data_IF_001854487294
#
_entry.id   IF_001854487294
#
_cell.length_a   1.000
_cell.length_b   1.000
_cell.length_c   1.000
_cell.angle_alpha   90.00
_cell.angle_beta   90.00
_cell.angle_gamma   90.00
#
_symmetry.space_group_name_H-M   'P 1'
#
loop_
_entity.id
_entity.type
_entity.pdbx_description
1 polymer ?
#
# COMPACT_ATOMS: atom_id res chain seq x y z
N UNK A 1 32.81 72.94 -17.03
CA UNK A 1 34.43 72.70 -17.78
C UNK A 1 34.59 71.50 -16.14
N UNK A 2 35.49 70.43 -16.69
CA UNK A 2 35.63 69.13 -16.36
C UNK A 2 35.74 69.25 -14.54
N UNK A 3 35.83 68.54 -13.83
CA UNK A 3 35.75 67.38 -12.95
C UNK A 3 35.15 66.14 -12.91
N UNK A 4 36.35 65.30 -12.36
CA UNK A 4 35.71 63.63 -12.15
C UNK A 4 35.58 63.03 -11.10
N UNK A 5 35.07 62.24 -10.33
CA UNK A 5 35.53 60.95 -9.60
C UNK A 5 34.30 60.13 -9.71
N UNK A 6 35.24 58.67 -9.70
CA UNK A 6 33.83 57.35 -9.60
C UNK A 6 34.44 56.75 -8.09
N UNK A 7 34.08 55.47 -7.82
CA UNK A 7 32.43 54.74 -7.86
C UNK A 7 31.67 54.42 -6.78
N UNK A 8 31.28 53.06 -6.69
CA UNK A 8 30.32 52.53 -5.59
C UNK A 8 29.36 52.76 -4.87
N UNK A 9 28.29 51.60 -4.68
CA UNK A 9 27.80 50.52 -4.28
C UNK A 9 26.37 50.31 -4.74
N UNK A 10 26.08 48.91 -5.20
CA UNK A 10 25.03 47.95 -4.64
C UNK A 10 24.74 48.01 -3.04
N UNK A 11 23.34 48.10 -3.09
CA UNK A 11 22.94 46.94 -2.05
C UNK A 11 21.18 47.44 -1.34
N UNK A 12 20.35 46.41 -1.33
CA UNK A 12 19.66 46.15 -0.34
C UNK A 12 17.78 46.64 -0.30
N UNK A 13 16.38 46.32 -1.03
CA UNK A 13 15.35 45.91 -0.63
C UNK A 13 14.83 45.43 -1.24
N UNK A 14 14.99 43.94 -1.14
CA UNK A 14 14.13 42.88 -1.43
C UNK A 14 13.74 41.47 -0.96
N UNK A 15 13.58 41.70 0.54
CA UNK A 15 13.36 40.43 1.09
C UNK A 15 12.62 40.88 2.28
N UNK A 16 11.44 40.61 1.76
CA UNK A 16 10.46 40.88 3.16
C UNK A 16 8.88 41.19 2.61
N UNK A 17 8.79 40.02 1.29
CA UNK A 17 7.21 40.05 1.32
C UNK A 17 6.39 38.79 0.53
N UNK A 18 7.52 37.36 0.95
CA UNK A 18 6.76 36.04 0.60
C UNK A 18 6.95 35.29 1.57
N UNK A 19 6.53 35.88 2.98
CA UNK A 19 6.31 34.60 3.96
C UNK A 19 4.79 35.17 4.24
N UNK A 20 3.84 35.91 3.81
CA UNK A 20 2.51 36.13 4.26
C UNK A 20 1.31 35.78 3.83
N UNK A 21 1.58 34.68 2.55
CA UNK A 21 -0.17 34.72 1.49
C UNK A 21 -0.27 33.12 1.63
N UNK A 22 0.53 32.47 2.28
CA UNK A 22 0.08 30.85 2.43
C UNK A 22 -1.08 30.42 3.44
N UNK A 23 -1.25 31.28 4.50
CA UNK A 23 -2.32 31.17 5.71
C UNK A 23 -3.66 31.50 5.43
N UNK A 24 -4.30 31.89 4.22
CA UNK A 24 -5.54 32.62 4.10
C UNK A 24 -6.33 32.09 3.34
N UNK A 25 -6.18 30.60 2.82
CA UNK A 25 -7.04 29.71 1.82
C UNK A 25 -7.59 28.63 2.14
N UNK A 26 -7.13 28.25 3.57
CA UNK A 26 -7.79 27.00 3.73
C UNK A 26 -7.53 26.69 5.39
N UNK A 27 -8.94 27.22 6.13
CA UNK A 27 -9.87 27.31 7.34
C UNK A 27 -9.32 26.05 7.98
N UNK A 28 -8.31 25.66 8.23
CA UNK A 28 -7.69 24.67 8.98
C UNK A 28 -8.17 24.89 10.63
N UNK A 29 -8.78 25.34 11.98
CA UNK A 29 -8.76 25.37 13.17
C UNK A 29 -7.32 24.65 13.37
N UNK A 30 -6.71 24.79 13.91
CA UNK A 30 -5.71 23.49 15.25
C UNK A 30 -6.91 22.79 15.96
N UNK A 31 -6.55 21.53 15.31
CA UNK A 31 -6.65 20.18 16.55
C UNK A 31 -5.56 20.04 17.00
N UNK A 32 -4.91 20.18 18.71
CA UNK A 32 -4.14 19.62 18.79
C UNK A 32 -3.81 17.80 19.03
N UNK A 33 -2.30 18.27 18.04
CA UNK A 33 -2.29 16.68 18.10
C UNK A 33 -0.94 16.25 19.37
N UNK A 34 -1.58 15.54 20.33
CA UNK A 34 -0.76 15.47 21.48
C UNK A 34 -0.38 14.44 21.48
N UNK A 35 0.66 13.62 21.45
CA UNK A 35 1.59 12.23 21.03
C UNK A 35 1.69 12.24 22.70
N UNK A 36 0.43 12.15 23.44
CA UNK A 36 1.00 11.11 24.50
C UNK A 36 2.19 10.58 25.17
N UNK A 37 3.44 11.64 25.82
CA UNK A 37 3.97 10.66 26.72
C UNK A 37 3.64 9.67 27.59
N UNK A 38 3.31 8.66 27.41
CA UNK A 38 2.78 7.13 28.59
C UNK A 38 3.59 7.69 29.71
N UNK A 39 3.31 8.32 30.59
CA UNK A 39 4.37 8.25 32.58
C UNK A 39 3.21 7.13 33.11
N UNK A 40 3.99 6.13 33.75
CA UNK A 40 3.60 5.36 34.98
C UNK A 40 2.51 5.86 35.91
N UNK A 41 1.64 5.12 36.58
CA UNK A 41 0.93 5.13 37.79
C UNK A 41 0.42 4.19 38.05
N UNK A 42 0.21 3.55 38.82
CA UNK A 42 -0.67 2.08 39.71
C UNK A 42 -1.60 1.64 39.65
N UNK A 43 -1.24 0.32 40.06
CA UNK A 43 -2.11 -0.62 40.90
C UNK A 43 -3.47 -1.47 40.61
N UNK A 44 -3.08 -2.78 40.36
CA UNK A 44 -4.23 -3.68 40.75
C UNK A 44 -4.94 -4.79 40.38
N UNK A 45 -4.37 -6.09 39.65
CA UNK A 45 -5.79 -6.91 39.60
C UNK A 45 -5.23 -8.09 38.13
N UNK A 46 -4.27 -9.13 38.30
CA UNK A 46 -3.82 -10.34 38.14
C UNK A 46 -4.08 -11.00 36.40
N UNK A 47 -2.93 -11.13 35.87
CA UNK A 47 -2.82 -12.45 35.85
C UNK A 47 -1.20 -12.39 35.16
N UNK A 48 0.03 -12.67 35.56
CA UNK A 48 1.25 -12.76 34.63
C UNK A 48 1.28 -13.86 34.10
N UNK A 49 1.23 -13.42 32.29
CA UNK A 49 2.02 -14.19 31.53
C UNK A 49 3.75 -13.33 31.97
N UNK A 50 4.37 -14.19 32.21
CA UNK A 50 5.67 -13.83 31.93
C UNK A 50 6.05 -12.91 30.63
N UNK A 51 5.37 -12.02 30.25
CA UNK A 51 6.18 -11.15 29.10
C UNK A 51 7.81 -10.44 29.51
N UNK A 52 8.45 -11.24 29.46
CA UNK A 52 9.91 -10.71 28.88
C UNK A 52 9.79 -10.28 27.81
N UNK A 53 8.86 -8.99 27.78
CA UNK A 53 9.48 -8.42 26.67
C UNK A 53 11.33 -7.95 26.34
N UNK A 54 11.56 -8.91 25.69
CA UNK A 54 12.84 -8.72 25.02
C UNK A 54 12.59 -7.95 23.88
N UNK A 55 13.21 -6.97 23.67
CA UNK A 55 13.59 -5.76 22.51
C UNK A 55 13.72 -6.68 21.22
N UNK A 56 12.79 -7.48 20.77
CA UNK A 56 13.11 -8.46 19.90
C UNK A 56 12.25 -7.41 18.31
N UNK A 57 12.96 -7.41 17.66
CA UNK A 57 13.17 -7.15 15.96
C UNK A 57 11.61 -7.97 15.64
N UNK A 58 10.49 -7.32 15.66
CA UNK A 58 9.47 -8.12 14.83
C UNK A 58 8.06 -7.65 15.39
N UNK A 59 6.99 -7.32 15.00
CA UNK A 59 5.61 -7.44 15.45
C UNK A 59 5.64 -8.92 15.00
N UNK A 60 5.30 -9.65 16.12
CA UNK A 60 5.28 -11.15 15.60
C UNK A 60 3.78 -11.53 15.28
N UNK A 61 4.02 -11.49 13.99
CA UNK A 61 2.99 -12.55 13.44
C UNK A 61 2.37 -13.45 14.33
N UNK A 62 0.80 -13.57 14.49
CA UNK A 62 0.32 -14.84 15.13
C UNK A 62 0.51 -16.02 15.31
N UNK A 63 1.08 -16.69 15.98
CA UNK A 63 1.87 -17.99 16.02
C UNK A 63 0.44 -18.67 14.84
N UNK A 64 1.09 -19.85 14.29
CA UNK A 64 0.37 -21.02 13.56
C UNK A 64 -0.51 -21.35 14.48
N UNK A 65 -1.60 -21.83 14.15
CA UNK A 65 -2.89 -22.94 14.89
C UNK A 65 -2.35 -24.34 15.17
N UNK A 66 -2.26 -25.23 15.90
CA UNK A 66 -1.86 -26.15 16.00
C UNK A 66 -2.30 -27.35 14.72
N UNK A 67 -1.63 -28.11 13.85
CA UNK A 67 -1.95 -29.13 12.72
C UNK A 67 -2.68 -29.87 13.04
N UNK A 68 -3.95 -29.88 12.14
CA UNK A 68 -5.06 -30.51 12.18
C UNK A 68 -6.72 -29.62 12.41
N UNK A 69 -6.36 -28.31 12.97
CA UNK A 69 -7.32 -27.91 12.93
C UNK A 69 -7.99 -27.34 11.48
N UNK A 70 -7.55 -27.35 10.79
CA UNK A 70 -8.18 -27.03 9.51
C UNK A 70 -9.13 -28.33 8.82
N UNK A 71 -9.92 -28.89 9.68
CA UNK A 71 -11.02 -30.33 9.30
C UNK A 71 -11.93 -29.45 9.25
N UNK A 72 -12.51 -30.07 7.90
CA UNK A 72 -13.76 -29.98 7.35
C UNK A 72 -13.66 -29.84 5.75
N UNK A 73 -14.76 -29.94 4.88
CA UNK A 73 -15.25 -29.64 3.73
C UNK A 73 -15.02 -27.93 3.69
N UNK A 74 -13.90 -27.73 3.72
CA UNK A 74 -13.55 -26.01 3.36
C UNK A 74 -13.84 -25.28 2.16
N UNK A 75 -14.44 -24.01 2.94
CA UNK A 75 -14.81 -23.34 1.87
C UNK A 75 -14.42 -22.29 1.14
N UNK A 76 -15.23 -21.92 -0.31
CA UNK A 76 -14.01 -20.94 -1.11
C UNK A 76 -14.91 -19.68 -0.91
N UNK A 77 -14.43 -18.65 -0.56
CA UNK A 77 -14.47 -17.18 -0.11
C UNK A 77 -14.33 -16.54 -1.02
N UNK A 78 -14.39 -15.16 -2.05
CA UNK A 78 -13.90 -14.59 -2.53
C UNK A 78 -14.48 -12.81 -1.86
N UNK A 79 -13.44 -12.32 -1.88
CA UNK A 79 -13.85 -10.38 -1.36
C UNK A 79 -12.82 -9.44 -2.51
N UNK A 80 -13.01 -8.42 -2.21
CA UNK A 80 -12.88 -7.28 -2.53
C UNK A 80 -12.32 -6.34 -1.56
N UNK A 81 -11.41 -5.63 -1.93
CA UNK A 81 -10.95 -4.61 -1.08
C UNK A 81 -11.74 -3.43 -1.14
N UNK A 82 -12.13 -2.99 -0.15
CA UNK A 82 -13.31 -1.94 -0.22
C UNK A 82 -12.72 -0.86 0.39
N UNK A 83 -11.40 -0.28 0.95
CA UNK A 83 -10.69 0.40 1.51
C UNK A 83 -8.89 0.15 1.16
N UNK A 84 -8.44 1.41 0.48
CA UNK A 84 -6.84 0.89 0.47
C UNK A 84 -6.49 2.33 1.19
N UNK A 85 -5.95 2.00 2.17
CA UNK A 85 -4.80 3.75 2.52
C UNK A 85 -3.37 3.17 3.05
N UNK A 86 -2.50 3.66 1.72
CA UNK A 86 -1.12 3.90 1.80
C UNK A 86 -0.84 4.17 2.90
N UNK A 87 0.59 3.21 3.34
CA UNK A 87 1.33 3.77 4.99
C UNK A 87 0.42 3.94 6.16
N UNK A 88 -1.00 3.68 6.18
CA UNK A 88 -1.80 3.21 7.17
C UNK A 88 -2.47 1.95 7.20
N UNK A 89 -2.91 1.90 8.70
CA UNK A 89 -3.82 0.71 9.41
C UNK A 89 -2.76 0.31 10.43
N UNK A 90 -4.08 -0.46 11.22
CA UNK A 90 -3.81 -0.65 12.81
C UNK A 90 -2.73 -1.44 12.33
N UNK A 91 -1.40 -2.11 13.10
CA UNK A 91 -0.17 -2.42 13.41
C UNK A 91 0.55 -1.80 11.92
N UNK A 92 1.50 -0.42 11.67
CA UNK A 92 1.62 -0.15 10.53
C UNK A 92 3.26 -0.39 10.00
N UNK A 93 2.97 -2.27 9.67
CA UNK A 93 4.15 -2.41 9.39
C UNK A 93 4.48 -3.69 9.38
N UNK A 94 5.32 -4.36 8.88
CA UNK A 94 6.46 -5.42 8.77
C UNK A 94 7.63 -5.24 9.02
N UNK A 95 8.19 -6.37 9.86
CA UNK A 95 10.13 -6.28 9.37
C UNK A 95 10.11 -7.33 7.83
N UNK A 96 10.58 -6.89 6.94
CA UNK A 96 10.46 -7.48 5.72
C UNK A 96 11.83 -7.84 5.01
N UNK A 97 13.05 -7.50 6.06
CA UNK A 97 14.32 -8.18 5.93
C UNK A 97 14.83 -9.09 6.81
N UNK A 98 13.84 -9.05 8.05
CA UNK A 98 14.11 -9.77 9.35
C UNK A 98 15.36 -9.53 10.11
N UNK A 99 15.69 -8.27 9.84
CA UNK A 99 16.33 -7.30 10.50
C UNK A 99 16.53 -6.51 11.03
N UNK A 100 16.44 -5.91 12.18
CA UNK A 100 16.51 -4.30 12.88
C UNK A 100 17.83 -3.86 12.29
N UNK A 101 16.84 -2.46 11.24
CA UNK A 101 18.17 -1.26 11.30
C UNK A 101 17.96 -0.11 12.28
N UNK A 102 18.69 0.57 13.01
CA UNK A 102 19.32 1.21 13.67
C UNK A 102 18.48 1.39 15.03
N UNK A 103 18.99 0.11 15.54
CA UNK A 103 18.65 0.06 17.00
C UNK A 103 19.38 0.61 17.96
N UNK A 104 18.45 1.60 19.39
CA UNK A 104 19.28 1.93 19.66
C UNK A 104 20.12 0.99 20.84
N UNK A 105 20.48 0.02 20.84
CA UNK A 105 20.00 -1.49 21.55
C UNK A 105 21.58 -1.99 21.46
N UNK A 106 21.77 -2.02 19.95
CA UNK A 106 22.96 -2.87 19.16
C UNK A 106 23.61 -1.85 18.04
N UNK A 107 24.40 -1.60 17.62
CA UNK A 107 24.69 -0.47 16.38
C UNK A 107 25.65 -1.91 15.38
N UNK A 108 25.88 -2.92 16.24
CA UNK A 108 26.87 -3.63 15.50
C UNK A 108 25.85 -5.11 15.33
N UNK A 109 24.75 -5.13 15.44
CA UNK A 109 23.78 -5.91 14.57
C UNK A 109 22.69 -5.33 13.66
N UNK A 110 22.95 -4.21 13.74
CA UNK A 110 22.21 -3.30 13.00
C UNK A 110 22.94 -3.54 11.46
N UNK A 111 22.74 -4.08 10.46
CA UNK A 111 22.70 -4.08 9.34
C UNK A 111 21.77 -3.81 8.19
N UNK A 112 22.16 -3.17 7.79
CA UNK A 112 21.19 -2.59 6.36
C UNK A 112 20.39 -3.61 5.42
N UNK A 113 19.68 -3.74 5.37
CA UNK A 113 19.07 -4.07 4.13
C UNK A 113 20.16 -4.39 2.90
N UNK A 114 20.89 -3.22 2.41
CA UNK A 114 21.07 -2.74 1.11
C UNK A 114 22.03 -1.10 1.19
N UNK A 115 22.51 -1.13 0.42
CA UNK A 115 23.69 0.13 0.12
C UNK A 115 22.25 1.62 -0.10
N UNK A 116 21.63 2.46 0.70
CA UNK A 116 20.79 3.22 0.95
C UNK A 116 21.63 4.47 -0.08
N UNK A 117 20.38 4.92 -0.57
CA UNK A 117 20.88 6.41 -1.25
C UNK A 117 21.42 7.58 -0.42
N UNK A 118 22.08 8.41 -0.99
CA UNK A 118 23.31 9.13 -0.04
C UNK A 118 22.37 9.84 1.05
N UNK A 119 20.73 9.83 0.60
CA UNK A 119 19.98 10.69 1.72
C UNK A 119 18.77 10.17 2.80
N UNK A 120 18.74 8.75 2.12
CA UNK A 120 17.96 8.68 3.24
C UNK A 120 18.23 7.96 4.31
N UNK A 121 17.84 8.13 5.45
CA UNK A 121 18.50 7.36 6.75
C UNK A 121 17.69 6.27 6.70
N UNK A 122 17.89 4.97 6.48
CA UNK A 122 17.52 3.79 5.80
C UNK A 122 17.30 3.25 7.64
N UNK A 123 16.34 3.61 8.40
CA UNK A 123 16.33 3.06 10.01
C UNK A 123 14.27 2.77 10.05
N UNK A 124 14.85 1.32 10.48
CA UNK A 124 13.53 0.48 10.58
C UNK A 124 12.93 1.97 12.00
N UNK A 125 11.16 1.73 11.77
CA UNK A 125 10.93 1.59 13.03
C UNK A 125 10.40 0.91 13.90
N UNK A 126 9.88 1.45 14.95
CA UNK A 126 10.09 0.78 16.43
C UNK A 126 9.68 -0.65 16.11
N UNK A 127 10.54 -1.67 16.77
CA UNK A 127 10.25 -2.95 16.20
C UNK A 127 10.51 -3.27 15.22
N UNK A 128 10.97 -3.20 14.51
CA UNK A 128 12.13 -3.04 12.77
C UNK A 128 10.79 -3.57 12.00
N UNK A 129 10.26 -2.28 12.09
CA UNK A 129 8.87 -2.18 10.73
C UNK A 129 9.37 -1.41 10.21
N UNK A 130 9.61 -2.11 8.34
CA UNK A 130 9.52 -1.25 7.17
C UNK A 130 8.83 -0.38 7.16
N UNK A 131 8.98 0.96 6.78
CA UNK A 131 7.87 1.79 6.21
C UNK A 131 8.69 3.37 5.40
N UNK A 132 9.23 3.12 4.76
CA UNK A 132 9.97 4.21 4.09
C UNK A 132 9.11 4.96 3.12
N UNK A 133 8.30 4.70 3.00
CA UNK A 133 6.92 5.21 2.38
C UNK A 133 5.89 6.31 3.01
N UNK A 134 6.16 6.34 4.55
CA UNK A 134 5.74 6.85 5.55
C UNK A 134 6.80 7.95 6.06
N UNK A 135 7.82 7.92 5.59
CA UNK A 135 8.87 8.87 5.67
C UNK A 135 8.97 10.11 5.19
N UNK A 136 7.89 9.78 3.74
CA UNK A 136 7.41 10.95 2.98
C UNK A 136 6.13 12.13 3.57
N UNK A 137 6.78 12.91 4.93
CA UNK A 137 5.96 13.32 5.69
C UNK A 137 5.91 14.80 5.65
N UNK A 138 6.23 15.47 4.80
CA UNK A 138 6.24 16.99 4.37
C UNK A 138 5.86 17.61 2.93
N UNK A 139 5.42 18.67 2.55
CA UNK A 139 5.09 19.28 1.40
C UNK A 139 4.46 18.62 0.27
N UNK A 140 5.07 19.10 -0.78
CA UNK A 140 4.51 18.48 -2.18
C UNK A 140 4.30 17.15 -2.21
N UNK A 141 5.10 16.13 -1.93
CA UNK A 141 6.03 14.90 -1.76
C UNK A 141 4.27 14.60 -0.80
N UNK A 142 3.77 14.79 0.38
CA UNK A 142 3.03 14.44 0.73
C UNK A 142 1.31 14.60 0.12
N UNK A 143 1.37 15.83 -0.21
CA UNK A 143 0.38 16.37 -1.11
C UNK A 143 -0.22 15.69 -2.81
N UNK A 144 0.90 15.06 -2.83
CA UNK A 144 0.98 14.02 -4.04
C UNK A 144 0.36 12.57 -3.59
N UNK A 145 0.93 11.80 -2.55
CA UNK A 145 0.33 11.00 -1.65
C UNK A 145 -1.22 10.78 -1.16
N UNK A 146 -1.50 12.23 -0.77
CA UNK A 146 -3.21 12.10 -0.32
C UNK A 146 -3.94 12.38 -1.66
N UNK A 147 -3.45 12.83 -2.88
CA UNK A 147 -4.18 13.03 -4.41
C UNK A 147 -4.45 11.74 -5.12
N UNK A 148 -3.02 10.76 -4.72
CA UNK A 148 -3.53 9.41 -4.86
C UNK A 148 -3.76 8.63 -3.96
N UNK A 149 -4.01 8.60 -3.03
CA UNK A 149 -5.10 8.04 -1.71
C UNK A 149 -6.90 8.39 -2.41
N UNK A 150 -7.06 9.78 -2.71
CA UNK A 150 -8.32 9.89 -3.22
C UNK A 150 -8.44 9.55 -4.46
N UNK A 151 -7.32 9.64 -5.57
CA UNK A 151 -7.80 8.55 -6.81
C UNK A 151 -7.85 7.25 -6.51
N UNK A 152 -7.29 6.65 -5.60
CA UNK A 152 -7.94 5.08 -5.17
C UNK A 152 -9.61 4.96 -4.71
N UNK A 153 -9.37 5.85 -4.15
CA UNK A 153 -10.99 5.98 -3.05
C UNK A 153 -12.04 5.79 -4.29
N UNK A 154 -11.80 7.35 -5.28
CA UNK A 154 -12.53 7.31 -6.13
C UNK A 154 -12.46 6.04 -7.03
N UNK A 155 -11.49 5.56 -7.38
CA UNK A 155 -11.73 4.37 -8.40
C UNK A 155 -12.29 3.22 -7.74
N UNK A 156 -11.88 2.90 -6.56
CA UNK A 156 -13.05 1.71 -5.92
C UNK A 156 -14.73 2.08 -6.16
N UNK A 157 -14.87 3.47 -5.36
CA UNK A 157 -16.20 3.71 -4.75
C UNK A 157 -16.93 3.68 -6.61
N UNK A 158 -16.00 4.36 -7.76
CA UNK A 158 -16.95 3.94 -9.21
C UNK A 158 -16.78 2.29 -9.89
N UNK A 159 -16.42 1.77 -8.94
CA UNK A 159 -16.15 0.12 -9.36
C UNK A 159 -15.38 -0.24 -10.34
N UNK A 160 -14.43 0.72 -10.55
CA UNK A 160 -13.53 0.89 -11.58
C UNK A 160 -12.24 -0.55 -11.59
N UNK A 161 -11.55 -0.50 -10.85
CA UNK A 161 -10.86 -1.89 -10.25
C UNK A 161 -10.64 -1.60 -8.72
N UNK A 162 -10.21 -3.02 -8.16
CA UNK A 162 -10.02 -3.34 -7.10
C UNK A 162 -9.19 -4.87 -7.11
N UNK A 163 -8.80 -5.08 -5.96
CA UNK A 163 -8.32 -6.09 -6.16
C UNK A 163 -9.04 -7.15 -5.08
N UNK A 164 -9.05 -8.69 -5.72
CA UNK A 164 -10.18 -9.73 -5.58
C UNK A 164 -9.00 -10.71 -4.69
N UNK A 165 -9.88 -10.89 -3.48
CA UNK A 165 -8.94 -12.15 -2.49
C UNK A 165 -10.20 -13.62 -2.59
N UNK A 166 -8.91 -14.63 -3.10
CA UNK A 166 -9.72 -15.58 -3.25
C UNK A 166 -9.14 -16.36 -1.79
N UNK A 167 -10.26 -16.34 -0.86
CA UNK A 167 -9.70 -17.64 0.22
C UNK A 167 -10.05 -18.86 -0.05
N UNK A 168 -9.32 -20.07 -0.17
CA UNK A 168 -9.96 -21.30 -0.48
C UNK A 168 -9.42 -22.23 0.91
N UNK A 169 -10.40 -23.41 0.54
CA UNK A 169 -9.96 -24.26 1.71
C UNK A 169 -10.08 -23.65 2.96
N UNK A 170 -10.96 -22.82 3.59
CA UNK A 170 -11.06 -22.19 4.70
C UNK A 170 -12.34 -22.87 5.24
N UNK A 171 -12.09 -23.30 6.84
CA UNK A 171 -13.46 -24.01 7.70
C UNK A 171 -14.35 -23.26 8.28
N UNK A 172 -13.74 -21.98 8.36
CA UNK A 172 -15.26 -20.88 8.76
C UNK A 172 -14.96 -20.76 10.21
N UNK A 173 -14.02 -21.20 10.82
CA UNK A 173 -14.04 -21.33 12.04
C UNK A 173 -12.64 -20.28 12.79
N UNK A 174 -12.67 -20.36 13.98
CA UNK A 174 -11.80 -19.47 14.56
C UNK A 174 -9.94 -19.32 14.38
N UNK A 175 -10.01 -20.58 13.96
CA UNK A 175 -8.41 -21.64 13.93
C UNK A 175 -8.42 -22.40 12.72
N UNK A 176 -7.89 -22.02 11.98
CA UNK A 176 -7.36 -22.86 10.73
C UNK A 176 -5.98 -23.16 10.33
N UNK A 177 -5.23 -24.07 10.51
CA UNK A 177 -3.72 -24.68 9.91
C UNK A 177 -3.21 -24.10 8.88
N UNK A 178 -4.21 -24.44 7.82
CA UNK A 178 -4.34 -24.38 6.37
C UNK A 178 -5.23 -23.84 5.84
N UNK A 179 -5.10 -22.34 4.90
CA UNK A 179 -6.00 -21.67 3.83
C UNK A 179 -4.68 -21.68 2.72
N UNK A 180 -5.52 -21.55 1.53
CA UNK A 180 -5.27 -20.92 0.37
C UNK A 180 -5.36 -19.22 0.04
N UNK A 181 -4.46 -18.54 -0.13
CA UNK A 181 -5.13 -17.21 -0.57
C UNK A 181 -4.81 -16.84 -1.98
N UNK A 182 -5.48 -16.47 -2.86
CA UNK A 182 -4.83 -15.95 -3.80
C UNK A 182 -5.34 -14.22 -4.64
N UNK A 183 -4.84 -13.96 -4.98
CA UNK A 183 -4.90 -12.14 -5.34
C UNK A 183 -4.47 -11.89 -6.83
N UNK A 184 -6.03 -11.22 -6.92
CA UNK A 184 -6.45 -10.88 -8.74
C UNK A 184 -6.68 -9.21 -8.58
N UNK A 185 -6.06 -8.74 -9.73
CA UNK A 185 -6.59 -7.03 -10.26
C UNK A 185 -8.03 -7.79 -10.75
N UNK A 186 -8.90 -6.77 -10.25
CA UNK A 186 -10.19 -6.41 -10.80
C UNK A 186 -10.13 -6.16 -11.92
N UNK A 187 -11.02 -5.98 -13.35
CA UNK A 187 -11.08 -5.02 -14.13
C UNK A 187 -12.20 -4.10 -14.27
N UNK A 188 -13.29 -3.98 -13.06
CA UNK A 188 -14.33 -3.10 -12.63
C UNK A 188 -15.46 -4.18 -12.80
N UNK A 189 -16.42 -3.68 -12.50
CA UNK A 189 -17.77 -3.97 -12.20
C UNK A 189 -18.57 -4.24 -13.41
N UNK A 190 -18.66 -5.69 -13.99
CA UNK A 190 -19.31 -5.44 -15.31
C UNK A 190 -20.82 -5.93 -15.89
N UNK A 191 -21.66 -5.50 -14.63
CA UNK A 191 -23.03 -5.65 -14.68
C UNK A 191 -23.96 -4.95 -13.50
N UNK A 192 -25.20 -4.10 -14.57
CA UNK A 192 -25.65 -2.96 -13.26
C UNK A 192 -25.97 -4.37 -12.15
N UNK A 193 -26.25 -3.63 -10.92
CA UNK A 193 -26.88 -4.39 -9.97
C UNK A 193 -28.60 -4.58 -9.92
N UNK A 194 -28.82 -3.87 -10.60
CA UNK A 194 -30.39 -3.33 -10.65
C UNK A 194 -30.58 -2.74 -11.92
N UNK A 195 -31.87 -3.60 -12.40
CA UNK A 195 -32.71 -3.39 -13.45
C UNK A 195 -32.76 -1.71 -13.94
N UNK A 196 -31.79 -0.73 -15.30
CA UNK A 196 -32.02 0.40 -15.42
C UNK A 196 -30.89 1.10 -14.68
N UNK A 197 -30.50 0.22 -14.25
CA UNK A 197 -29.03 1.30 -13.60
C UNK A 197 -28.10 0.85 -14.92
N UNK A 198 -28.05 2.61 -15.39
CA UNK A 198 -26.52 2.92 -16.33
C UNK A 198 -25.81 2.85 -15.67
N UNK A 199 -24.21 3.42 -15.96
CA UNK A 199 -23.41 3.83 -15.79
C UNK A 199 -23.63 5.03 -15.12
N UNK A 200 -23.13 5.76 -13.97
CA UNK A 200 -24.02 6.96 -13.08
C UNK A 200 -23.32 8.22 -13.51
N UNK A 201 -24.17 8.64 -14.81
CA UNK A 201 -24.01 10.16 -15.56
C UNK A 201 -22.57 10.51 -16.04
N UNK A 202 -21.92 9.79 -16.45
CA UNK A 202 -20.56 9.59 -17.04
C UNK A 202 -19.46 9.85 -15.85
N UNK A 203 -19.55 9.85 -14.64
CA UNK A 203 -18.95 9.91 -13.93
C UNK A 203 -17.94 8.45 -13.05
N UNK A 204 -18.43 7.57 -13.63
CA UNK A 204 -18.39 5.68 -13.86
C UNK A 204 -18.09 5.10 -14.84
N UNK A 205 -18.05 5.90 -15.82
CA UNK A 205 -18.22 5.09 -17.27
C UNK A 205 -16.66 4.60 -17.24
N UNK A 206 -16.62 3.25 -18.01
CA UNK A 206 -17.47 3.00 -18.53
C UNK A 206 -18.13 1.95 -17.54
N UNK A 207 -17.78 1.68 -16.60
CA UNK A 207 -18.26 0.72 -14.89
C UNK A 207 -19.09 1.42 -14.35
N UNK A 208 -19.63 0.51 -13.72
CA UNK A 208 -20.99 0.46 -12.48
C UNK A 208 -20.35 1.19 -11.12
N UNK A 209 -21.03 2.07 -10.02
CA UNK A 209 -20.64 2.29 -9.11
C UNK A 209 -20.78 0.86 -7.68
N UNK A 210 -19.87 0.70 -7.38
CA UNK A 210 -19.61 -0.03 -6.26
C UNK A 210 -20.75 -0.13 -5.03
N UNK A 211 -21.24 -0.95 -4.66
CA UNK A 211 -22.59 -1.40 -3.59
C UNK A 211 -21.70 -1.42 -2.60
N UNK A 212 -20.85 -1.98 -2.30
CA UNK A 212 -20.39 -3.03 -1.36
C UNK A 212 -21.41 -4.05 -0.56
N UNK A 213 -22.00 -4.06 -1.00
CA UNK A 213 -23.33 -5.32 -0.36
C UNK A 213 -23.42 -6.44 -0.70
N UNK A 214 -22.21 -7.17 -1.12
CA UNK A 214 -22.45 -8.23 -1.96
C UNK A 214 -22.22 -9.13 -2.90
N UNK A 215 -23.51 -7.84 -3.39
CA UNK A 215 -23.54 -7.97 -4.85
C UNK A 215 -22.76 -7.76 -5.70
N UNK A 216 -21.86 -7.35 -5.60
CA UNK A 216 -20.87 -6.37 -6.87
C UNK A 216 -20.39 -7.69 -7.70
N UNK A 217 -20.06 -7.41 -8.89
CA UNK A 217 -19.68 -8.60 -10.06
C UNK A 217 -18.44 -8.03 -10.34
N UNK A 218 -17.64 -8.37 -9.93
CA UNK A 218 -16.19 -7.78 -10.28
C UNK A 218 -15.78 -8.82 -11.30
N UNK A 219 -15.22 -8.47 -12.53
CA UNK A 219 -14.95 -8.80 -13.63
C UNK A 219 -13.15 -9.29 -13.27
N UNK A 220 -13.17 -10.79 -13.92
CA UNK A 220 -11.40 -11.30 -13.61
C UNK A 220 -11.29 -12.27 -14.97
N UNK A 221 -9.92 -12.33 -14.77
CA UNK A 221 -9.27 -13.03 -16.17
C UNK A 221 -8.92 -14.79 -15.55
N UNK A 222 -8.84 -14.73 -14.34
CA UNK A 222 -8.00 -15.72 -13.35
C UNK A 222 -8.63 -16.22 -12.33
N UNK A 223 -10.16 -15.78 -12.00
CA UNK A 223 -10.97 -16.52 -10.67
C UNK A 223 -11.99 -16.66 -11.94
N UNK A 224 -12.64 -17.98 -11.99
CA UNK A 224 -14.05 -18.48 -12.15
C UNK A 224 -14.87 -18.32 -11.54
N UNK A 225 -15.94 -18.16 -11.69
CA UNK A 225 -17.35 -17.81 -11.04
C UNK A 225 -17.36 -18.34 -9.66
N UNK A 226 -17.45 -19.62 -10.05
CA UNK A 226 -17.30 -20.82 -8.89
C UNK A 226 -15.81 -20.63 -7.77
N UNK A 227 -15.17 -19.28 -8.02
CA UNK A 227 -13.96 -18.90 -6.82
C UNK A 227 -12.71 -20.01 -7.08
N UNK A 228 -12.78 -20.75 -8.37
CA UNK A 228 -11.96 -21.61 -8.73
C UNK A 228 -10.64 -20.88 -9.71
N UNK A 229 -9.34 -21.40 -8.62
CA UNK A 229 -8.24 -20.59 -9.50
C UNK A 229 -7.16 -21.36 -10.10
N UNK A 230 -6.60 -21.08 -11.30
CA UNK A 230 -5.95 -21.93 -11.64
C UNK A 230 -4.34 -21.13 -12.11
N UNK A 231 -4.16 -20.49 -11.04
CA UNK A 231 -2.75 -19.57 -10.97
C UNK A 231 -2.12 -19.32 -9.77
N UNK A 232 -0.80 -19.23 -9.18
CA UNK A 232 -0.41 -19.57 -7.94
C UNK A 232 -0.52 -18.72 -7.27
N UNK A 233 -1.02 -19.64 -5.90
CA UNK A 233 -1.21 -18.83 -4.54
C UNK A 233 -0.41 -18.65 -3.56
N UNK A 234 -0.78 -18.22 -2.22
CA UNK A 234 0.13 -18.64 -1.03
C UNK A 234 -0.85 -19.29 0.38
N UNK A 235 0.00 -19.69 0.51
CA UNK A 235 -0.53 -20.87 1.95
C UNK A 235 -0.39 -19.99 2.82
N UNK A 236 -1.87 -20.03 3.72
CA UNK A 236 -1.45 -19.03 4.91
C UNK A 236 -2.36 -20.08 6.15
N UNK A 237 -2.77 -19.26 7.25
CA UNK A 237 -3.62 -20.18 8.41
C UNK A 237 -4.62 -18.83 8.68
N UNK A 238 -5.17 -19.17 9.76
CA UNK A 238 -5.88 -18.43 10.44
C UNK A 238 -6.02 -19.01 12.01
N UNK A 239 -5.92 -17.77 13.12
CA UNK A 239 -5.78 -17.85 14.09
C UNK A 239 -6.44 -16.91 15.04
N UNK A 240 -7.40 -17.52 15.94
CA UNK A 240 -8.26 -16.27 16.66
C UNK A 240 -9.07 -15.47 16.00
N UNK A 241 -9.63 -15.84 14.62
CA UNK A 241 -10.25 -15.52 13.34
C UNK A 241 -9.39 -14.46 12.83
N UNK A 242 -8.16 -14.10 12.86
CA UNK A 242 -6.63 -13.76 12.00
C UNK A 242 -6.84 -14.08 11.25
N UNK A 243 -6.91 -14.13 9.89
CA UNK A 243 -5.75 -14.59 8.70
C UNK A 243 -4.52 -13.89 8.94
N UNK A 244 -3.64 -15.32 8.47
CA UNK A 244 -1.87 -15.03 8.19
C UNK A 244 -1.43 -15.25 6.74
N UNK A 245 -0.83 -14.62 6.22
CA UNK A 245 -0.07 -14.91 4.92
C UNK A 245 1.00 -14.76 5.30
N UNK A 246 2.36 -15.64 5.50
CA UNK A 246 3.29 -14.94 5.31
C UNK A 246 4.05 -15.21 4.14
N UNK A 247 4.18 -14.89 2.90
CA UNK A 247 4.71 -14.97 1.69
C UNK A 247 6.53 -14.89 1.80
N UNK A 248 7.14 -14.53 2.79
CA UNK A 248 8.47 -14.28 2.69
C UNK A 248 9.62 -15.31 2.33
N UNK A 249 9.00 -16.43 2.82
CA UNK A 249 9.76 -17.82 2.27
C UNK A 249 8.76 -18.72 1.79
N UNK A 250 7.67 -18.74 1.01
CA UNK A 250 7.15 -19.46 0.01
C UNK A 250 7.75 -19.60 -1.25
N UNK A 251 7.81 -20.64 -1.85
CA UNK A 251 8.49 -21.03 -2.71
C UNK A 251 7.55 -20.01 -4.23
N UNK A 252 7.69 -18.76 -4.14
CA UNK A 252 7.06 -17.67 -5.28
C UNK A 252 5.67 -18.38 -6.08
N UNK A 253 4.38 -17.98 -5.70
CA UNK A 253 3.32 -17.95 -6.97
C UNK A 253 3.61 -16.55 -7.83
N UNK A 254 4.44 -15.61 -7.52
CA UNK A 254 4.19 -14.07 -8.44
C UNK A 254 4.54 -13.14 -7.28
N UNK A 255 4.33 -11.67 -7.61
CA UNK A 255 4.09 -10.60 -7.18
C UNK A 255 2.24 -10.72 -7.22
N UNK A 256 1.83 -9.89 -5.94
CA UNK A 256 0.41 -9.64 -6.37
C UNK A 256 0.56 -8.29 -7.04
N UNK A 257 -0.32 -8.11 -7.45
CA UNK A 257 -0.59 -6.95 -8.18
C UNK A 257 -1.85 -6.09 -7.53
N UNK A 258 -0.98 -5.17 -7.17
CA UNK A 258 -2.46 -4.33 -6.75
C UNK A 258 -2.55 -2.96 -7.70
N UNK A 259 -4.03 -3.33 -8.42
CA UNK A 259 -4.68 -2.48 -9.69
C UNK A 259 -5.45 -1.54 -8.95
N UNK A 260 -5.88 -0.09 -9.37
CA UNK A 260 -6.42 1.04 -9.07
C UNK A 260 -5.64 1.67 -8.28
N UNK A 261 -4.62 1.48 -7.97
CA UNK A 261 -3.85 2.25 -7.55
C UNK A 261 -2.77 3.06 -8.56
N UNK A 262 -3.40 3.52 -9.94
CA UNK A 262 -2.70 4.07 -11.00
C UNK A 262 -3.10 3.49 -12.23
N UNK A 263 -2.25 4.07 -13.52
CA UNK A 263 -1.98 3.69 -14.35
C UNK A 263 -1.59 2.09 -14.97
N UNK A 264 -0.27 1.71 -14.18
CA UNK A 264 -0.17 0.58 -13.95
C UNK A 264 0.17 -0.12 -12.58
N UNK A 265 -0.18 -1.57 -13.01
CA UNK A 265 -0.10 -2.67 -11.35
C UNK A 265 0.77 -2.03 -10.53
N UNK A 266 0.99 -1.81 -9.02
CA UNK A 266 1.84 -1.75 -8.51
C UNK A 266 2.05 -3.75 -7.86
N UNK A 267 3.42 -3.84 -8.18
CA UNK A 267 3.82 -5.61 -7.82
C UNK A 267 4.32 -5.79 -6.66
N UNK A 268 3.53 -6.01 -5.69
CA UNK A 268 4.29 -6.19 -4.12
C UNK A 268 4.22 -7.97 -3.98
N UNK A 269 5.94 -7.83 -4.08
CA UNK A 269 6.74 -8.93 -3.80
C UNK A 269 6.39 -9.15 -2.52
N UNK A 270 6.93 -10.84 -2.10
CA UNK A 270 6.94 -11.67 -0.98
C UNK A 270 5.85 -11.02 0.01
N UNK A 271 4.66 -10.92 -0.04
CA UNK A 271 3.59 -10.29 0.51
C UNK A 271 3.29 -10.92 2.02
N UNK A 272 3.42 -10.13 2.95
CA UNK A 272 2.70 -10.63 4.11
C UNK A 272 1.54 -9.82 4.39
N UNK A 273 0.28 -10.81 4.80
CA UNK A 273 -1.13 -10.10 4.22
C UNK A 273 -1.81 -10.55 6.24
N UNK A 274 -2.08 -9.88 6.95
CA UNK A 274 -2.68 -10.13 8.14
C UNK A 274 -4.30 -9.21 8.17
N UNK A 275 -5.31 -10.29 8.52
CA UNK A 275 -6.39 -9.79 8.68
C UNK A 275 -7.68 -9.95 9.38
N UNK A 276 -8.63 -9.45 9.90
CA UNK A 276 -9.66 -10.31 11.08
C UNK A 276 -10.51 -10.40 10.21
N UNK A 277 -10.77 -11.80 10.67
CA UNK A 277 -12.58 -11.79 10.00
C UNK A 277 -13.34 -12.18 10.02
N UNK A 278 -14.27 -11.62 9.81
CA UNK A 278 -15.71 -11.29 10.40
C UNK A 278 -17.06 -11.76 9.11
N UNK A 279 -17.67 -12.89 9.83
CA UNK A 279 -19.01 -13.18 8.75
C UNK A 279 -19.69 -12.39 8.93
N UNK A 280 -20.25 -12.11 7.62
CA UNK A 280 -21.17 -11.51 7.19
C UNK A 280 -22.41 -12.13 6.29
N UNK A 281 -23.54 -11.87 6.38
CA UNK A 281 -24.74 -12.19 5.54
C UNK A 281 -24.02 -13.21 4.29
N UNK A 282 -24.38 -14.73 4.14
CA UNK A 282 -23.48 -15.48 3.05
C UNK A 282 -21.85 -14.99 2.58
N UNK A 283 -21.38 -14.60 3.42
CA UNK A 283 -19.78 -14.06 2.88
C UNK A 283 -19.10 -13.89 3.85
N UNK A 284 -17.85 -13.53 3.59
CA UNK A 284 -16.69 -12.94 4.27
C UNK A 284 -16.72 -11.38 4.17
N UNK A 285 -16.29 -10.52 5.50
CA UNK A 285 -15.97 -9.48 5.27
C UNK A 285 -14.25 -9.63 6.41
N UNK A 286 -13.33 -8.50 5.63
CA UNK A 286 -11.74 -8.90 6.13
C UNK A 286 -11.83 -7.28 6.95
N UNK A 287 -11.66 -7.19 8.37
CA UNK A 287 -11.09 -5.94 8.86
C UNK A 287 -9.68 -5.83 8.95
N UNK A 288 -9.32 -4.46 9.58
CA UNK A 288 -8.05 -4.21 9.95
C UNK A 288 -6.90 -4.34 9.36
N UNK A 289 -7.27 -4.62 8.08
CA UNK A 289 -6.41 -5.46 7.15
C UNK A 289 -4.72 -4.74 6.54
N UNK A 290 -3.82 -5.58 6.64
CA UNK A 290 -2.47 -4.99 6.29
C UNK A 290 -1.96 -5.84 4.85
N UNK A 291 -1.41 -5.17 3.86
CA UNK A 291 -0.96 -6.04 3.23
C UNK A 291 0.67 -5.02 3.26
N UNK A 292 1.48 -6.21 3.51
CA UNK A 292 3.37 -5.31 3.71
C UNK A 292 3.58 -6.26 2.43
N UNK A 293 4.94 -5.74 1.60
CA UNK A 293 5.66 -6.08 1.38
C UNK A 293 6.96 -5.46 0.82
N UNK A 294 7.80 -5.89 -1.04
CA UNK A 294 8.43 -5.23 -1.45
C UNK A 294 7.80 -4.71 -2.71
N UNK A 295 8.16 -3.48 -2.98
CA UNK A 295 7.60 -2.77 -4.58
C UNK A 295 8.83 -1.68 -4.99
N UNK A 296 9.26 -2.36 -6.23
CA UNK A 296 10.47 -1.42 -7.48
C UNK A 296 9.89 -0.33 -6.89
N UNK A 297 10.84 0.26 -6.56
CA UNK A 297 10.80 1.90 -7.17
C UNK A 297 10.41 2.45 -8.23
N UNK A 298 10.63 1.81 -9.39
CA UNK A 298 10.23 1.82 -10.59
C UNK A 298 8.89 1.84 -10.76
N UNK A 299 8.36 0.64 -10.33
CA UNK A 299 6.87 0.03 -10.23
C UNK A 299 5.88 1.34 -9.65
N UNK A 300 6.53 2.16 -8.63
CA UNK A 300 5.17 3.00 -8.42
C UNK A 300 5.97 4.51 -9.03
N UNK A 301 6.96 4.92 -9.88
CA UNK A 301 7.21 5.61 -10.59
C UNK A 301 6.06 5.19 -12.07
N UNK A 302 6.50 4.26 -12.22
CA UNK A 302 5.50 3.95 -13.45
C UNK A 302 3.80 3.77 -13.28
N UNK A 303 3.15 3.21 -11.79
CA UNK A 303 2.12 3.57 -11.75
C UNK A 303 1.87 4.90 -11.59
N UNK A 304 2.82 5.99 -10.79
CA UNK A 304 2.17 7.61 -10.86
C UNK A 304 2.50 8.25 -12.25
N UNK A 305 3.51 8.04 -12.73
CA UNK A 305 4.08 8.79 -13.88
C UNK A 305 3.66 8.61 -14.74
N UNK A 306 2.47 7.36 -15.07
CA UNK A 306 1.84 7.03 -16.62
C UNK A 306 0.34 7.52 -16.35
N UNK A 307 -0.03 7.39 -15.17
CA UNK A 307 -1.22 8.47 -14.52
C UNK A 307 -2.29 9.73 -15.15
N UNK A 308 -3.07 9.78 -15.36
CA UNK A 308 -3.60 11.38 -15.87
C UNK A 308 -4.49 11.92 -14.50
N UNK A 309 -4.14 13.13 -14.80
CA UNK A 309 -4.93 13.77 -13.12
C UNK A 309 -6.42 13.74 -13.72
N UNK A 310 -7.11 13.45 -12.69
CA UNK A 310 -8.52 13.25 -12.80
C UNK A 310 -9.67 14.10 -13.76
N UNK A 311 -9.02 15.75 -13.73
CA UNK A 311 -9.51 16.58 -14.62
C UNK A 311 -9.21 16.67 -16.01
N UNK A 312 -8.66 15.57 -16.37
CA UNK A 312 -8.00 15.25 -17.47
C UNK A 312 -6.64 15.97 -18.04
N UNK A 313 -6.10 16.10 -18.81
CA UNK A 313 -4.60 16.46 -19.54
C UNK A 313 -3.27 15.57 -19.48
N UNK A 314 -2.00 15.98 -19.57
CA UNK A 314 -1.13 14.89 -19.62
C UNK A 314 -0.76 14.26 -18.64
N UNK A 315 0.10 13.18 -18.83
CA UNK A 315 0.52 12.16 -18.11
C UNK A 315 1.41 12.58 -16.86
N UNK A 316 1.27 12.41 -15.50
CA UNK A 316 2.13 13.04 -14.65
C UNK A 316 3.80 12.86 -14.65
N UNK A 317 4.32 11.87 -15.76
CA UNK A 317 5.70 11.85 -16.02
C UNK A 317 6.20 12.70 -17.01
N UNK A 318 5.26 14.27 -17.40
CA UNK A 318 5.21 14.86 -18.57
C UNK A 318 5.48 16.15 -17.45
N UNK A 319 5.09 16.30 -16.56
CA UNK A 319 5.13 17.28 -15.29
C UNK A 319 6.53 17.41 -14.56
N UNK A 320 7.22 18.81 -14.92
CA UNK A 320 8.35 18.98 -14.80
C UNK A 320 8.41 18.81 -12.61
N UNK A 321 7.03 18.87 -12.22
CA UNK A 321 6.99 18.50 -10.73
C UNK A 321 6.91 17.06 -10.73
N UNK A 322 6.88 15.73 -11.45
CA UNK A 322 6.98 14.35 -11.24
C UNK A 322 8.84 14.55 -11.06
N UNK A 323 9.27 15.44 -11.81
CA UNK A 323 11.14 14.75 -11.40
C UNK A 323 10.96 15.00 -9.88
N UNK A 324 10.75 15.92 -9.32
CA UNK A 324 10.58 16.16 -7.85
C UNK A 324 10.41 14.63 -7.13
N UNK A 325 8.95 13.80 -7.42
CA UNK A 325 8.62 12.79 -7.15
C UNK A 325 9.51 11.56 -7.36
N UNK A 326 10.09 11.22 -8.30
CA UNK A 326 11.20 11.01 -9.06
C UNK A 326 12.07 10.68 -8.42
N UNK A 327 12.95 12.04 -7.97
CA UNK A 327 13.87 12.13 -7.17
C UNK A 327 13.34 11.22 -5.74
N UNK A 328 12.32 11.80 -5.11
CA UNK A 328 12.17 11.44 -3.66
C UNK A 328 11.53 9.90 -3.52
N UNK A 329 11.02 9.13 -4.45
CA UNK A 329 11.01 7.15 -4.49
C UNK A 329 11.99 6.81 -4.48
N UNK A 330 13.02 7.32 -5.45
CA UNK A 330 14.24 6.89 -5.61
C UNK A 330 15.12 6.63 -4.81
N UNK A 331 15.16 8.33 -3.89
CA UNK A 331 15.83 8.33 -2.33
C UNK A 331 15.36 7.31 -1.38
N UNK A 332 13.76 7.67 -1.29
CA UNK A 332 12.94 6.51 -0.35
C UNK A 332 13.57 4.99 -0.45
N UNK A 333 14.33 4.36 -1.36
CA UNK A 333 14.36 3.07 -1.62
C UNK A 333 15.17 2.94 -0.36
N UNK A 334 15.02 1.72 0.12
CA UNK A 334 15.08 0.86 1.96
C UNK A 334 15.76 -0.49 1.82
N UNK A 335 14.72 -1.36 0.67
CA UNK A 335 15.55 -2.87 0.20
C UNK A 335 15.21 -3.34 -0.71
N UNK A 336 15.87 -4.56 -0.87
CA UNK A 336 16.06 -5.10 -2.42
C UNK A 336 14.48 -5.60 -2.56
N UNK A 337 14.38 -5.30 -4.05
CA UNK A 337 13.12 -6.25 -4.53
C UNK A 337 13.07 -7.77 -4.41
N UNK A 338 14.24 -8.21 -4.72
CA UNK A 338 14.60 -9.43 -4.59
C UNK A 338 15.18 -9.86 -3.06
N UNK A 339 14.92 -10.72 -1.87
CA UNK A 339 15.45 -10.79 -1.03
C UNK A 339 16.67 -11.53 -0.91
N UNK A 340 16.78 -12.36 -2.17
CA UNK A 340 17.92 -13.27 -2.22
C UNK A 340 19.16 -12.32 -2.42
N UNK A 341 19.02 -11.28 -2.34
CA UNK A 341 20.07 -9.80 -2.47
C UNK A 341 20.19 -9.18 -1.04
N UNK A 342 19.28 -9.31 -0.25
CA UNK A 342 19.57 -8.59 0.69
C UNK A 342 20.92 -9.08 1.60
N UNK A 343 21.25 -7.76 2.31
CA UNK A 343 22.88 -7.88 2.75
C UNK A 343 23.86 -8.45 2.17
N UNK A 344 23.85 -8.24 0.42
CA UNK A 344 25.10 -8.52 -0.53
C UNK A 344 26.04 -7.47 -0.87
N UNK A 345 25.44 -6.04 -0.21
CA UNK A 345 25.96 -4.75 -0.37
C UNK A 345 25.72 -4.09 -1.79
N UNK A 346 24.28 -4.67 -2.48
CA UNK A 346 24.35 -3.81 -3.66
C UNK A 346 23.11 -2.79 -3.10
N UNK A 347 22.62 -1.71 -4.42
CA UNK A 347 22.17 -0.86 -3.72
C UNK A 347 20.37 -1.02 -3.54
N UNK A 348 19.63 -0.39 -3.05
CA UNK A 348 18.58 -0.77 -3.13
C UNK A 348 17.06 -0.07 -3.91
N UNK A 349 16.42 -1.34 -4.52
CA UNK A 349 15.89 -1.00 -5.69
C UNK A 349 14.55 -1.05 -5.47
N UNK A 350 14.10 -1.11 -4.17
CA UNK A 350 13.02 -1.54 -3.54
C UNK A 350 12.69 -0.56 -2.50
N UNK A 351 11.09 0.00 -2.24
CA UNK A 351 10.70 0.54 -0.91
C UNK A 351 9.91 -0.69 -0.47
N UNK A 352 9.90 -1.03 0.99
CA UNK A 352 9.48 -1.49 1.93
C UNK A 352 7.88 -0.73 1.62
N UNK A 353 6.87 -1.63 1.26
CA UNK A 353 5.41 -1.27 1.17
C UNK A 353 4.25 -1.64 2.08
N UNK A 354 3.66 -0.71 2.62
CA UNK A 354 2.51 -1.47 3.60
C UNK A 354 1.23 -0.33 3.13
N UNK A 355 0.06 -1.64 2.72
CA UNK A 355 -1.41 -1.00 3.15
C UNK A 355 -2.14 -1.29 3.80
N UNK A 356 -2.77 -0.40 4.46
CA UNK A 356 -4.25 -0.39 5.21
C UNK A 356 -5.35 -1.19 4.69
N UNK A 357 -5.89 -2.06 4.64
CA UNK A 357 -7.22 -1.97 4.11
C UNK A 357 -8.46 -3.03 4.44
N UNK A 358 -9.63 -2.49 3.85
CA UNK A 358 -11.15 -3.58 4.50
C UNK A 358 -11.37 -4.24 3.16
N UNK A 359 -12.27 -5.59 3.28
CA UNK A 359 -12.43 -6.42 2.24
C UNK A 359 -13.78 -6.65 2.80
N UNK A 360 -15.05 -6.60 1.34
CA UNK A 360 -16.08 -7.00 1.30
C UNK A 360 -16.57 -8.01 0.65
N UNK A 361 -17.22 -9.19 1.27
CA UNK A 361 -17.82 -9.90 -0.08
C UNK A 361 -18.08 -9.65 -1.16
N UNK A 362 -17.57 -10.54 -2.00
CA UNK A 362 -17.57 -10.01 -3.79
C UNK A 362 -17.93 -11.26 -4.70
N UNK A 363 -18.53 -10.70 -5.69
CA UNK A 363 -18.87 -11.81 -6.73
C UNK A 363 -17.84 -11.39 -8.08
N UNK A 364 -17.42 -12.93 -8.64
CA UNK A 364 -16.89 -12.43 -10.10
C UNK A 364 -17.68 -12.71 -11.17
N UNK A 365 -17.42 -11.83 -12.02
CA UNK A 365 -18.33 -12.43 -13.42
C UNK A 365 -16.85 -12.49 -14.47
N UNK A 366 -16.88 -13.45 -15.19
CA UNK A 366 -15.88 -13.56 -16.59
C UNK A 366 -15.77 -11.93 -17.41
N UNK A 367 -14.31 -11.86 -17.14
CA UNK A 367 -13.97 -10.67 -17.92
C UNK A 367 -12.75 -10.22 -17.67
N UNK A 368 -12.43 -10.40 -19.50
CA UNK A 368 -11.26 -9.86 -20.31
C UNK A 368 -10.78 -8.83 -19.41
N UNK A 369 -9.06 -8.37 -19.47
CA UNK A 369 -8.50 -7.12 -18.90
C UNK A 369 -9.00 -6.14 -19.25
N UNK A 370 -8.64 -4.98 -18.64
CA UNK A 370 -9.34 -3.60 -18.60
C UNK A 370 -9.60 -3.15 -20.30
N UNK A 371 -10.17 -2.95 -21.48
CA UNK A 371 -10.57 -1.81 -22.19
C UNK A 371 -9.18 -0.47 -21.68
N UNK A 372 -8.29 -0.65 -21.82
CA UNK A 372 -7.30 0.66 -20.94
C UNK A 372 -7.78 1.62 -22.01
N UNK A 373 -8.41 2.60 -21.18
CA UNK A 373 -9.03 3.69 -21.72
C UNK A 373 -8.04 4.29 -23.16
N UNK A 374 -8.29 4.66 -23.99
CA UNK A 374 -6.90 5.28 -25.21
C UNK A 374 -7.31 6.68 -24.94
N UNK A 375 -5.70 6.33 -23.74
CA UNK A 375 -5.14 7.78 -23.13
C UNK A 375 -4.66 8.75 -24.42
N UNK A 376 -5.21 9.18 -25.16
CA UNK A 376 -4.75 10.68 -25.78
C UNK A 376 -3.85 11.48 -24.73
N UNK A 377 -2.93 11.17 -24.36
CA UNK A 377 -1.23 11.74 -23.75
C UNK A 377 -0.21 11.15 -24.22
N UNK A 378 0.72 11.96 -24.29
CA UNK A 378 2.14 11.14 -24.72
C UNK A 378 2.72 10.56 -24.02
N UNK A 379 3.14 9.44 -24.40
CA UNK A 379 3.82 8.06 -23.73
C UNK A 379 4.83 9.16 -22.71
N UNK A 380 5.30 8.47 -21.55
CA UNK A 380 6.32 8.82 -20.50
C UNK A 380 7.46 7.73 -21.48
N UNK A 381 8.48 8.45 -21.32
CA UNK A 381 9.86 7.63 -21.63
C UNK A 381 10.56 6.97 -20.40
N UNK A 382 11.05 5.93 -20.72
CA UNK A 382 11.95 5.22 -20.35
C UNK A 382 12.56 5.76 -18.89
N UNK A 383 13.51 6.65 -19.36
CA UNK A 383 14.30 7.62 -18.51
C UNK A 383 13.67 8.74 -17.19
N UNK A 384 11.93 8.85 -17.82
CA UNK A 384 11.29 9.89 -16.75
C UNK A 384 10.79 8.97 -15.57
N UNK A 385 10.75 7.40 -15.95
CA UNK A 385 10.49 6.21 -15.05
C UNK A 385 11.02 5.58 -14.47
N UNK A 386 12.39 5.69 -14.72
CA UNK A 386 13.68 4.98 -13.91
C UNK A 386 14.24 6.09 -12.58
N UNK A 387 14.97 5.08 -11.87
CA UNK A 387 16.13 6.04 -10.94
C UNK A 387 17.10 6.06 -11.30
N UNK A 388 17.50 7.41 -10.68
CA UNK A 388 18.51 7.96 -12.04
C UNK A 388 20.12 7.54 -11.27
#
# INVERSE_FOLDING_TARGET
>A
MVMRLRPAALATVALSALVMSCQLLLGIRDADFDVADGGSGGNDGGVEASNEAGTSCSAPLPPRPPVGTGGGDGGTYIVAMKTIVLGGGPNAGFDLDRTCTCTAEDPAQARASCVHPKTSRGCDLDGGVDNALLTITSGFAKASVDKFNDNINDTLDCGRQTVLLVLQDYNGGPDDDKVVVFADPSFGIRAPHTGGEGPDGNRCLPTYPARWDGTDRWGSARIREDGYVTFPSFEGYVRDHQLVVDGRDQPSPGPIALTGLGASPLRVHRPVIVAKLESRDGGLELKDGVLAGRVLATDVLTSFGKSVPPDGGERYCQDDEFKVVQTLFCQAADIMSNPDRDFVGDRCDALAFVVGFTATPAAVAPGAAPVDPEIDAPPCTEASLACP
#
